data_IF_761201022297
#
_entry.id   IF_761201022297
#
_cell.length_a   1.000
_cell.length_b   1.000
_cell.length_c   1.000
_cell.angle_alpha   90.00
_cell.angle_beta   90.00
_cell.angle_gamma   90.00
#
_symmetry.space_group_name_H-M   'P 1'
#
loop_
_entity.id
_entity.type
_entity.pdbx_description
1 polymer ?
#
# COMPACT_ATOMS: atom_id res chain seq x y z
N UNK A 1 -49.34 12.35 -5.00
CA UNK A 1 -48.69 13.87 -3.90
C UNK A 1 -47.34 13.70 -3.25
N UNK A 2 -46.54 14.01 -3.21
CA UNK A 2 -45.64 14.45 -1.69
C UNK A 2 -44.87 13.39 -0.90
N UNK A 3 -43.91 12.97 -1.37
CA UNK A 3 -42.32 13.20 -0.78
C UNK A 3 -42.09 12.60 0.47
N UNK A 4 -40.95 11.60 0.32
CA UNK A 4 -40.31 11.69 1.03
C UNK A 4 -39.16 12.51 1.66
N UNK A 5 -38.26 12.33 2.54
CA UNK A 5 -36.98 12.80 2.91
C UNK A 5 -37.43 13.60 4.58
N UNK A 6 -36.98 13.01 5.74
CA UNK A 6 -36.21 13.56 6.91
C UNK A 6 -35.31 12.57 7.56
N UNK A 7 -34.38 13.05 7.12
CA UNK A 7 -33.26 11.62 7.89
C UNK A 7 -31.81 13.04 7.90
N UNK A 8 -31.36 13.69 9.00
CA UNK A 8 -30.27 14.54 9.55
C UNK A 8 -30.28 14.37 10.78
N UNK A 9 -29.20 13.68 10.91
CA UNK A 9 -28.16 13.23 12.31
C UNK A 9 -26.65 12.73 12.36
N UNK A 10 -26.18 13.39 12.07
CA UNK A 10 -24.87 13.60 11.88
C UNK A 10 -24.47 13.38 13.49
N UNK A 11 -23.65 12.52 13.24
CA UNK A 11 -22.45 12.23 14.93
C UNK A 11 -21.28 11.81 14.58
N UNK A 12 -20.21 12.34 13.69
CA UNK A 12 -19.28 12.64 14.24
C UNK A 12 -18.02 11.68 15.67
N UNK A 13 -17.16 11.13 14.65
CA UNK A 13 -16.37 10.33 16.02
C UNK A 13 -15.10 10.24 14.79
N UNK A 14 -14.68 10.44 14.14
CA UNK A 14 -13.54 9.82 13.27
C UNK A 14 -12.49 10.72 13.77
N UNK A 15 -11.39 9.52 14.75
CA UNK A 15 -10.02 10.39 14.63
C UNK A 15 -9.68 11.06 13.56
N UNK A 16 -8.97 12.15 13.71
CA UNK A 16 -8.26 12.71 12.14
C UNK A 16 -6.88 11.85 12.20
N UNK A 17 -6.83 10.53 11.86
CA UNK A 17 -5.33 9.99 11.81
C UNK A 17 -4.88 10.80 10.33
N UNK A 18 -3.83 11.35 10.25
CA UNK A 18 -3.16 11.94 9.51
C UNK A 18 -2.64 10.85 8.48
N UNK A 19 -3.59 10.67 7.78
CA UNK A 19 -3.03 9.56 6.54
C UNK A 19 -2.04 10.50 5.70
N UNK A 20 -1.09 10.14 6.28
CA UNK A 20 0.05 10.35 4.98
C UNK A 20 -0.32 10.21 3.42
N UNK A 21 -0.26 11.47 2.89
CA UNK A 21 -0.84 11.21 1.15
C UNK A 21 0.14 10.26 0.98
N UNK A 22 0.20 8.91 0.75
CA UNK A 22 0.31 7.88 0.20
C UNK A 22 -0.39 7.71 -1.63
N UNK A 23 0.54 7.40 -2.53
CA UNK A 23 0.37 7.98 -3.52
C UNK A 23 -1.29 8.15 -4.43
N UNK A 24 -1.32 9.12 -4.73
CA UNK A 24 -2.40 8.86 -5.80
C UNK A 24 -2.00 7.95 -7.23
N UNK A 25 -2.50 7.00 -7.28
CA UNK A 25 -2.36 5.90 -7.89
C UNK A 25 -3.12 5.72 -9.10
N UNK A 26 -3.32 6.04 -10.23
CA UNK A 26 -4.27 5.51 -11.23
C UNK A 26 -4.39 4.32 -11.26
N UNK A 27 -5.47 3.33 -11.49
CA UNK A 27 -5.60 1.82 -11.47
C UNK A 27 -4.36 1.31 -12.92
N UNK A 28 -3.20 0.95 -12.64
CA UNK A 28 -2.03 0.79 -13.55
C UNK A 28 -2.30 -0.76 -13.53
N UNK A 29 -2.20 -1.05 -15.26
CA UNK A 29 -2.38 -2.17 -15.86
C UNK A 29 -1.19 -2.92 -15.53
N UNK A 30 -0.72 -4.03 -14.51
CA UNK A 30 0.45 -4.51 -14.07
C UNK A 30 0.84 -5.68 -15.33
N UNK A 31 -0.23 -6.67 -15.51
CA UNK A 31 -0.10 -7.56 -16.51
C UNK A 31 -1.17 -7.74 -17.00
N UNK A 32 -1.57 -8.58 -18.00
CA UNK A 32 -3.05 -8.43 -18.86
C UNK A 32 -4.08 -9.21 -17.96
N UNK A 33 -5.22 -8.21 -17.93
CA UNK A 33 -6.12 -8.77 -16.97
C UNK A 33 -6.01 -8.53 -15.63
N UNK A 34 -4.78 -8.21 -14.95
CA UNK A 34 -4.58 -7.56 -14.05
C UNK A 34 -4.07 -6.22 -13.40
N UNK A 35 -5.08 -5.50 -12.76
CA UNK A 35 -4.71 -4.25 -12.74
C UNK A 35 -5.03 -3.92 -11.01
N UNK A 36 -4.40 -2.38 -10.69
CA UNK A 36 -4.00 -2.19 -9.67
C UNK A 36 -4.22 -1.04 -9.05
N UNK A 37 -5.35 -0.44 -8.09
CA UNK A 37 -5.53 0.98 -7.56
C UNK A 37 -4.20 0.36 -6.28
N UNK A 38 -3.15 1.50 -6.57
CA UNK A 38 -2.34 1.00 -5.33
C UNK A 38 -2.10 -0.50 -4.57
N UNK A 39 -2.10 -0.74 -3.32
CA UNK A 39 -2.30 -1.75 -2.99
C UNK A 39 -3.59 -2.59 -2.98
N UNK A 40 -4.59 -2.38 -3.80
CA UNK A 40 -5.49 -3.30 -4.44
C UNK A 40 -5.55 -3.36 -5.81
N UNK A 41 -5.49 -5.05 -5.74
CA UNK A 41 -5.24 -5.48 -7.29
C UNK A 41 -6.81 -6.25 -7.73
N UNK A 42 -6.93 -6.23 -8.84
CA UNK A 42 -8.03 -6.77 -9.22
C UNK A 42 -7.49 -7.88 -10.67
N UNK A 43 -7.82 -9.39 -10.13
CA UNK A 43 -7.56 -10.13 -11.35
C UNK A 43 -8.89 -10.24 -11.64
N UNK A 44 -9.08 -10.26 -13.14
CA UNK A 44 -10.33 -10.17 -13.80
C UNK A 44 -9.77 -11.43 -15.31
N UNK A 45 -8.81 -12.38 -14.84
CA UNK A 45 -8.18 -13.69 -15.83
C UNK A 45 -9.03 -14.78 -14.82
N UNK A 46 -9.16 -16.08 -16.04
CA UNK A 46 -9.28 -17.27 -15.45
C UNK A 46 -7.95 -18.07 -14.54
N UNK A 47 -6.64 -17.52 -14.75
CA UNK A 47 -5.59 -18.11 -13.70
C UNK A 47 -5.42 -17.06 -12.66
N UNK A 48 -4.72 -17.27 -11.73
CA UNK A 48 -4.25 -17.19 -10.34
C UNK A 48 -2.95 -16.37 -10.84
N UNK A 49 -2.88 -14.90 -10.51
CA UNK A 49 -1.50 -14.16 -10.42
C UNK A 49 -0.92 -14.15 -9.07
N UNK A 50 0.12 -14.24 -8.81
CA UNK A 50 1.29 -13.76 -8.05
C UNK A 50 1.75 -11.92 -8.46
N UNK A 51 0.79 -11.06 -7.34
CA UNK A 51 1.41 -9.48 -7.34
C UNK A 51 2.06 -9.46 -6.53
N UNK A 52 3.16 -9.05 -7.22
CA UNK A 52 4.72 -8.49 -6.30
C UNK A 52 5.13 -7.43 -5.80
N UNK A 53 5.78 -6.86 -5.10
CA UNK A 53 5.97 -5.78 -4.47
C UNK A 53 7.18 -5.10 -3.70
N UNK A 54 7.56 -3.91 -3.49
CA UNK A 54 8.67 -3.85 -2.97
C UNK A 54 8.28 -2.68 -1.96
N UNK A 55 8.07 -2.99 -0.28
CA UNK A 55 8.37 -1.90 1.11
C UNK A 55 9.09 -0.98 1.15
N UNK A 56 9.90 0.21 0.80
CA UNK A 56 10.40 1.00 1.23
C UNK A 56 10.53 0.98 2.66
N UNK A 57 11.42 0.34 3.71
CA UNK A 57 11.25 0.66 5.19
C UNK A 57 12.41 1.43 5.76
N UNK A 58 12.63 2.25 7.02
CA UNK A 58 13.78 3.06 6.81
C UNK A 58 14.45 2.57 7.88
N UNK A 59 15.76 2.02 7.88
CA UNK A 59 16.93 1.62 8.45
C UNK A 59 17.66 2.60 9.11
N UNK A 60 18.20 2.60 10.87
CA UNK A 60 19.16 3.89 10.86
C UNK A 60 19.03 4.80 11.76
N UNK A 61 17.12 4.65 12.01
CA UNK A 61 16.84 5.85 12.52
C UNK A 61 17.12 5.45 14.33
N UNK A 62 18.37 4.99 14.58
CA UNK A 62 19.01 4.88 15.69
C UNK A 62 18.94 6.03 16.83
N UNK A 63 18.41 6.13 17.68
CA UNK A 63 18.74 7.13 18.26
C UNK A 63 20.20 7.79 19.01
N UNK A 64 20.58 8.29 17.88
CA UNK A 64 22.37 8.84 18.01
C UNK A 64 21.53 10.32 19.07
N UNK A 65 22.97 10.46 19.68
CA UNK A 65 22.72 11.62 20.25
C UNK A 65 23.08 12.58 19.40
N UNK A 66 22.13 13.86 19.23
CA UNK A 66 22.55 14.88 18.26
C UNK A 66 23.64 15.51 18.96
N UNK A 67 25.00 15.30 17.78
CA UNK A 67 26.05 15.97 18.68
C UNK A 67 26.05 17.44 17.66
N UNK A 68 25.93 18.75 18.77
CA UNK A 68 25.58 20.15 18.39
C UNK A 68 26.50 20.45 17.26
N UNK A 69 26.70 20.66 16.32
CA UNK A 69 27.43 21.08 15.19
C UNK A 69 28.21 20.10 14.18
N UNK A 70 27.14 18.58 14.32
CA UNK A 70 27.68 17.15 13.34
C UNK A 70 26.12 17.08 12.84
N UNK A 71 26.36 16.99 11.24
CA UNK A 71 24.78 17.03 9.99
C UNK A 71 24.30 15.43 10.71
N UNK A 72 23.07 15.78 10.16
CA UNK A 72 21.98 14.42 10.55
C UNK A 72 22.89 13.51 9.96
N UNK A 73 22.51 11.75 10.27
CA UNK A 73 22.77 10.70 9.61
C UNK A 73 21.63 11.21 8.43
N UNK A 74 22.00 10.74 7.17
CA UNK A 74 20.53 10.33 6.53
C UNK A 74 20.40 9.04 6.79
N UNK A 75 18.60 8.61 6.85
CA UNK A 75 17.99 7.66 7.10
C UNK A 75 18.44 6.65 5.71
N UNK A 76 18.49 5.30 6.33
CA UNK A 76 19.29 4.17 5.39
C UNK A 76 17.59 3.58 5.16
N UNK A 77 17.56 3.71 3.56
CA UNK A 77 16.10 3.04 3.03
C UNK A 77 16.36 1.76 2.75
N UNK A 78 16.06 0.69 3.17
CA UNK A 78 15.81 -0.84 2.72
C UNK A 78 14.40 -1.10 2.05
N UNK A 79 15.17 -2.05 0.91
CA UNK A 79 13.35 -2.70 0.25
C UNK A 79 13.73 -3.94 1.00
N UNK A 80 11.90 -4.28 1.28
CA UNK A 80 11.88 -5.51 1.86
C UNK A 80 10.64 -6.23 0.56
N UNK A 81 11.08 -7.55 -0.04
CA UNK A 81 10.14 -7.57 -1.23
C UNK A 81 8.25 -8.59 -0.17
N UNK A 82 7.61 -7.97 -0.62
CA UNK A 82 6.30 -8.47 -0.58
C UNK A 82 5.83 -9.27 -1.98
N UNK A 83 4.51 -10.31 -1.85
CA UNK A 83 3.60 -10.97 -2.40
C UNK A 83 2.30 -11.69 -1.87
N UNK A 84 1.53 -11.62 -2.71
CA UNK A 84 -0.02 -11.78 -2.30
C UNK A 84 -0.88 -12.64 -3.37
N UNK A 85 -1.23 -13.72 -3.99
CA UNK A 85 -1.72 -14.28 -5.03
C UNK A 85 -3.67 -13.55 -4.61
N UNK A 86 -3.45 -13.15 -6.24
CA UNK A 86 -5.02 -12.54 -6.37
C UNK A 86 -5.38 -13.76 -7.45
N UNK A 87 -6.30 -14.35 -6.54
CA UNK A 87 -7.31 -15.61 -7.20
C UNK A 87 -7.72 -15.02 -8.55
N UNK A 88 -8.40 -16.04 -9.65
CA UNK A 88 -9.23 -15.68 -10.65
C UNK A 88 -10.26 -15.00 -10.08
N UNK A 89 -11.05 -13.98 -10.99
CA UNK A 89 -11.97 -13.40 -11.20
C UNK A 89 -12.13 -12.98 -9.46
N UNK A 90 -10.97 -12.16 -8.91
CA UNK A 90 -10.77 -11.66 -7.51
C UNK A 90 -9.95 -10.19 -7.23
N UNK A 91 -10.25 -9.82 -6.00
CA UNK A 91 -9.54 -8.54 -5.56
C UNK A 91 -8.76 -8.86 -4.71
N UNK A 92 -7.42 -8.65 -4.56
CA UNK A 92 -6.39 -8.76 -3.27
C UNK A 92 -6.21 -7.81 -2.28
N UNK A 93 -5.93 -7.36 -1.70
CA UNK A 93 -4.84 -6.16 -0.87
C UNK A 93 -3.79 -6.66 -0.58
N UNK A 94 -3.05 -6.29 -0.90
CA UNK A 94 -1.30 -6.07 -0.74
C UNK A 94 -1.03 -5.58 1.13
N UNK A 95 -0.24 -6.46 1.76
CA UNK A 95 0.07 -6.18 2.69
C UNK A 95 1.30 -5.29 3.03
N UNK A 96 2.39 -4.41 2.34
CA UNK A 96 3.61 -3.95 2.93
C UNK A 96 3.45 -3.80 4.24
N UNK A 97 4.89 -4.47 4.39
CA UNK A 97 5.31 -4.99 6.21
C UNK A 97 6.76 -4.76 6.24
N UNK A 98 6.93 -3.70 7.17
CA UNK A 98 8.30 -3.41 7.62
C UNK A 98 8.56 -4.17 9.18
N UNK A 99 9.28 -5.50 9.35
CA UNK A 99 9.16 -5.69 10.89
C UNK A 99 10.72 -4.62 11.41
N UNK A 100 9.59 -4.44 12.33
CA UNK A 100 9.88 -3.48 13.45
C UNK A 100 10.54 -2.31 13.12
N UNK A 101 10.48 -1.60 11.68
CA UNK A 101 11.07 -0.49 11.04
C UNK A 101 9.57 0.28 10.57
N UNK A 102 9.95 1.46 10.39
CA UNK A 102 8.76 2.39 9.84
C UNK A 102 8.84 2.05 8.32
N UNK A 103 7.47 1.97 7.80
CA UNK A 103 7.40 1.80 6.26
C UNK A 103 7.69 3.67 5.72
N UNK A 104 8.19 3.60 4.91
CA UNK A 104 8.15 4.93 4.18
C UNK A 104 7.81 5.12 2.61
N UNK A 105 7.77 4.05 1.81
CA UNK A 105 6.89 4.21 0.66
C UNK A 105 7.08 2.92 0.52
N UNK A 106 6.00 2.41 -0.63
CA UNK A 106 5.70 1.15 -1.44
C UNK A 106 5.77 0.97 -2.51
N UNK A 107 6.19 -0.03 -3.59
CA UNK A 107 5.93 -0.08 -4.72
C UNK A 107 5.23 -1.07 -5.49
N UNK A 108 4.51 -1.62 -6.68
CA UNK A 108 4.04 -2.94 -7.20
C UNK A 108 4.92 -3.07 -7.95
N UNK A 109 5.58 -4.10 -8.19
CA UNK A 109 6.93 -4.81 -9.00
C UNK A 109 6.46 -5.17 -10.38
N UNK A 110 5.46 -6.13 -9.96
CA UNK A 110 5.06 -7.15 -11.33
C UNK A 110 3.85 -7.77 -10.77
N UNK A 111 2.93 -9.33 -12.14
CA UNK A 111 2.23 -9.67 -11.64
C UNK A 111 2.93 -11.32 -12.45
N UNK A 112 2.56 -12.36 -11.87
CA UNK A 112 2.99 -13.16 -13.18
C UNK A 112 2.07 -14.22 -12.88
N UNK A 113 2.04 -15.06 -13.73
CA UNK A 113 0.94 -16.26 -13.63
C UNK A 113 1.22 -17.43 -12.24
N UNK A 114 1.05 -18.01 -11.37
CA UNK A 114 1.33 -18.58 -10.04
C UNK A 114 1.22 -20.09 -10.98
N UNK A 115 0.95 -20.71 -11.94
CA UNK A 115 1.06 -22.01 -12.31
C UNK A 115 2.37 -22.44 -13.09
N UNK A 116 2.80 -21.18 -12.65
CA UNK A 116 4.88 -21.70 -13.84
C UNK A 116 5.46 -22.53 -13.13
#
# INVERSE_FOLDING_TARGET
MNKQVKGFAVLMGAAAVSIATAGTASADDIAPGVSCDGLTCANDTDVAYVVTGVADCVTGLLPLPHIVGWPDLPPTIQGFPFSQVAQPHSTVTLTPACTDLPLQAWRITGAEPSEQ
#
